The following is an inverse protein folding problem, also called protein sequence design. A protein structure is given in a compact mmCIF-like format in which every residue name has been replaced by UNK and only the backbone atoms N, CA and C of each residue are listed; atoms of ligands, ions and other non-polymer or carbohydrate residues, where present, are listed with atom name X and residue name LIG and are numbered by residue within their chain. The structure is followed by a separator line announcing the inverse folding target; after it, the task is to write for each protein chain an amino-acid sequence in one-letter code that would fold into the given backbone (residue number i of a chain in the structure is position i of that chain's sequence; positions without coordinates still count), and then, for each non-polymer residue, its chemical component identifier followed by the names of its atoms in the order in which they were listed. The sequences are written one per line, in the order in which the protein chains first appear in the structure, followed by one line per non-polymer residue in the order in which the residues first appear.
data_IF_925341063642
#
_entry.id   IF_925341063642
#
_cell.length_a   1.000
_cell.length_b   1.000
_cell.length_c   1.000
_cell.angle_alpha   90.00
_cell.angle_beta   90.00
_cell.angle_gamma   90.00
#
_symmetry.space_group_name_H-M   'P 1'
#
loop_
_entity.id
_entity.type
_entity.pdbx_description
1 polymer ?
#
# COMPACT_ATOMS: atom_id res chain seq x y z
N UNK A 1 -2.04 -9.18 8.69
CA UNK A 1 0.00 -9.42 8.71
C UNK A 1 0.06 -7.70 9.21
N UNK A 2 0.75 -7.72 10.53
CA UNK A 2 0.88 -6.63 11.14
C UNK A 2 2.27 -6.67 11.03
N UNK A 3 3.10 -5.45 10.37
CA UNK A 3 4.53 -5.22 10.56
C UNK A 3 4.96 -4.58 11.69
N UNK A 4 6.13 -5.49 12.19
CA UNK A 4 6.93 -5.53 13.69
C UNK A 4 7.90 -4.51 13.76
N UNK A 5 7.94 -3.13 14.32
CA UNK A 5 9.28 -2.91 14.19
C UNK A 5 10.32 -3.52 15.27
N UNK A 6 11.70 -3.41 14.44
CA UNK A 6 12.68 -3.76 15.17
C UNK A 6 13.59 -2.56 15.87
N UNK A 7 14.53 -3.20 16.76
CA UNK A 7 15.28 -2.17 17.61
C UNK A 7 16.55 -1.33 16.66
N UNK A 8 16.80 -2.02 15.55
CA UNK A 8 17.21 -1.83 14.68
C UNK A 8 16.85 -0.45 13.51
N UNK A 9 15.07 -0.37 13.92
CA UNK A 9 14.56 0.50 12.88
C UNK A 9 13.80 0.15 11.89
N UNK A 10 14.08 -0.82 11.50
CA UNK A 10 13.46 -1.89 10.42
C UNK A 10 12.25 -2.64 10.56
N UNK A 11 11.40 -3.27 9.79
CA UNK A 11 10.11 -3.85 9.97
C UNK A 11 10.33 -5.37 9.48
N UNK A 12 9.60 -5.98 10.61
CA UNK A 12 9.42 -7.71 10.35
C UNK A 12 8.08 -8.14 9.86
N UNK A 13 8.14 -8.87 9.05
CA UNK A 13 6.49 -9.43 8.84
C UNK A 13 7.50 -11.20 8.63
N UNK A 14 6.10 -11.92 9.19
CA UNK A 14 6.45 -13.20 8.76
C UNK A 14 5.17 -13.88 7.43
N UNK A 15 5.94 -13.74 6.25
CA UNK A 15 4.92 -13.94 5.23
C UNK A 15 5.47 -15.70 5.02
N UNK A 16 4.56 -16.93 4.48
CA UNK A 16 4.65 -18.24 4.24
C UNK A 16 5.87 -18.81 5.13
N UNK A 17 5.89 -18.59 6.48
CA UNK A 17 7.18 -18.92 7.17
C UNK A 17 8.65 -18.68 6.96
N UNK A 18 8.13 -17.41 5.90
CA UNK A 18 9.71 -16.54 5.65
C UNK A 18 9.71 -15.43 6.44
N UNK A 19 10.92 -14.73 6.83
CA UNK A 19 10.70 -13.58 7.73
C UNK A 19 11.53 -12.58 6.80
N UNK A 20 10.76 -11.60 6.51
CA UNK A 20 10.59 -10.20 5.68
C UNK A 20 11.35 -9.45 6.61
N UNK A 21 12.21 -8.65 6.28
CA UNK A 21 13.02 -7.24 6.66
C UNK A 21 12.71 -6.36 5.95
N UNK A 22 11.73 -5.27 6.21
CA UNK A 22 11.80 -4.27 5.32
C UNK A 22 12.09 -2.51 6.02
N UNK A 23 12.84 -1.80 5.07
CA UNK A 23 13.62 -0.46 5.38
C UNK A 23 12.23 0.51 5.33
N UNK A 24 11.88 1.37 6.28
CA UNK A 24 11.32 2.81 6.04
C UNK A 24 12.63 3.57 4.44
N UNK A 25 11.29 4.12 3.60
CA UNK A 25 12.23 4.93 2.85
C UNK A 25 11.83 6.64 3.45
N UNK A 26 12.85 7.33 2.84
CA UNK A 26 13.21 8.65 2.93
C UNK A 26 11.64 9.12 2.64
N UNK A 27 11.26 10.59 3.35
CA UNK A 27 10.43 11.51 2.64
C UNK A 27 9.68 11.63 1.02
N UNK A 28 10.88 12.13 0.43
CA UNK A 28 11.13 12.44 -0.96
C UNK A 28 11.15 10.98 -1.63
N UNK A 29 11.24 9.70 -1.72
CA UNK A 29 11.25 8.40 -2.08
C UNK A 29 9.98 8.34 -1.58
N UNK A 30 9.24 8.65 -0.51
CA UNK A 30 7.93 7.47 -0.47
C UNK A 30 6.99 8.74 -0.97
N UNK A 31 7.32 9.77 -1.43
CA UNK A 31 6.35 10.62 -2.05
C UNK A 31 6.47 10.82 -3.54
N UNK A 32 7.63 10.41 -4.56
CA UNK A 32 7.59 10.46 -5.60
C UNK A 32 6.81 8.62 -5.83
N UNK A 33 7.09 8.15 -4.68
CA UNK A 33 6.51 5.88 -4.90
C UNK A 33 4.97 6.36 -4.49
N UNK A 34 4.37 7.35 -4.11
CA UNK A 34 3.22 7.44 -3.82
C UNK A 34 2.40 7.91 -5.28
N UNK A 35 3.00 9.44 -5.61
CA UNK A 35 2.73 9.56 -7.03
C UNK A 35 2.80 8.78 -8.29
N UNK A 36 3.32 7.97 -8.16
CA UNK A 36 3.75 6.76 -9.03
C UNK A 36 2.68 5.45 -8.69
N UNK A 37 2.37 5.56 -8.02
CA UNK A 37 1.20 4.49 -7.06
C UNK A 37 -0.09 4.91 -7.69
N UNK A 38 -0.23 6.34 -7.64
CA UNK A 38 -1.66 7.30 -8.19
C UNK A 38 -1.70 6.74 -9.47
N UNK A 39 -0.43 7.05 -10.26
CA UNK A 39 -0.48 7.27 -11.84
C UNK A 39 -0.56 5.58 -12.40
N UNK A 40 -0.02 4.80 -11.42
CA UNK A 40 -0.67 3.45 -12.20
C UNK A 40 -1.97 2.74 -11.78
N UNK A 41 -1.86 3.19 -10.48
CA UNK A 41 -3.81 2.98 -9.76
C UNK A 41 -4.96 3.19 -10.47
N UNK A 42 -4.43 4.77 -11.06
CA UNK A 42 -5.13 5.44 -11.67
C UNK A 42 -6.66 6.01 -11.13
N UNK A 43 -7.76 5.83 -11.78
CA UNK A 43 -9.31 6.08 -10.72
C UNK A 43 -9.57 5.02 -9.65
N UNK A 44 -8.60 4.11 -9.24
CA UNK A 44 -8.36 2.89 -8.82
C UNK A 44 -8.83 3.90 -6.81
N UNK A 45 -8.24 4.91 -7.38
CA UNK A 45 -7.87 5.75 -5.80
C UNK A 45 -8.91 6.40 -5.45
N UNK A 46 -9.59 6.75 -6.27
CA UNK A 46 -10.29 7.63 -6.51
C UNK A 46 -11.54 7.10 -5.83
N UNK A 47 -11.63 5.67 -5.89
CA UNK A 47 -12.42 4.30 -5.73
C UNK A 47 -11.92 4.33 -4.72
N UNK A 48 -11.02 4.92 -3.92
CA UNK A 48 -10.21 4.47 -2.42
C UNK A 48 -11.32 5.74 -1.89
N UNK A 49 -11.45 7.34 -1.99
CA UNK A 49 -12.21 8.27 -1.58
C UNK A 49 -13.98 7.66 -1.43
N UNK A 50 -14.46 6.71 -2.42
CA UNK A 50 -15.47 6.10 -1.81
C UNK A 50 -15.14 4.67 -1.09
N UNK A 51 -14.53 3.79 -0.84
CA UNK A 51 -14.31 3.06 0.34
C UNK A 51 -14.10 4.26 1.57
N UNK A 52 -13.76 5.00 1.29
CA UNK A 52 -13.53 6.08 2.87
C UNK A 52 -14.90 6.16 3.06
N UNK A 53 -16.05 6.49 1.92
CA UNK A 53 -17.61 6.88 2.24
C UNK A 53 -18.38 5.81 2.84
N UNK A 54 -17.66 4.19 2.82
CA UNK A 54 -18.60 3.23 3.35
C UNK A 54 -17.94 1.99 4.38
N UNK A 55 -17.01 2.68 4.57
CA UNK A 55 -16.53 1.92 5.60
C UNK A 55 -16.34 2.72 6.98
N UNK A 56 -17.29 2.14 7.91
CA UNK A 56 -17.00 2.96 9.41
C UNK A 56 -16.42 2.56 10.19
N UNK A 57 -16.18 3.76 11.14
CA UNK A 57 -14.82 4.07 11.85
C UNK A 57 -13.83 3.39 12.75
N UNK A 58 -14.40 2.06 13.01
CA UNK A 58 -13.48 0.78 13.32
C UNK A 58 -12.76 -0.26 12.46
N UNK A 59 -13.43 -0.20 11.03
CA UNK A 59 -12.74 -1.24 10.78
C UNK A 59 -10.93 -1.01 9.71
N UNK A 60 -10.12 -1.80 9.85
CA UNK A 60 -8.78 -1.53 9.47
C UNK A 60 -8.62 -1.37 8.32
N UNK A 61 -9.02 0.07 7.90
CA UNK A 61 -8.88 0.99 6.67
C UNK A 61 -7.37 1.40 5.66
N UNK A 62 -6.50 0.80 6.42
CA UNK A 62 -5.20 0.71 6.08
C UNK A 62 -4.92 -0.72 4.93
N UNK A 63 -5.49 -1.86 5.92
CA UNK A 63 -5.65 -3.03 5.07
C UNK A 63 -6.28 -3.05 4.04
N UNK A 64 -7.57 -2.72 4.12
CA UNK A 64 -8.49 -2.68 2.76
C UNK A 64 -8.28 -1.46 2.09
N UNK A 65 -7.78 -0.28 1.83
CA UNK A 65 -6.96 0.05 1.19
C UNK A 65 -5.83 -0.31 0.42
N UNK A 66 -4.62 -0.87 1.17
CA UNK A 66 -3.91 -1.73 0.44
C UNK A 66 -3.98 -2.61 -0.28
N UNK A 67 -5.07 -3.83 0.07
CA UNK A 67 -5.52 -4.87 -0.57
C UNK A 67 -6.25 -4.32 -1.86
N UNK A 68 -7.15 -3.46 -1.80
CA UNK A 68 -7.14 -2.87 -3.10
C UNK A 68 -6.23 -2.11 -4.26
N UNK A 69 -5.82 -1.60 -3.69
CA UNK A 69 -4.39 -1.32 -4.41
C UNK A 69 -3.30 -2.10 -5.18
N UNK A 70 -3.50 -3.38 -4.38
CA UNK A 70 -2.74 -4.52 -4.98
C UNK A 70 -3.76 -5.11 -5.74
N UNK A 71 -4.83 -5.04 -5.76
CA UNK A 71 -5.63 -5.95 -6.69
C UNK A 71 -6.10 -4.93 -8.29
N UNK A 72 -5.65 -3.20 -7.75
CA UNK A 72 -5.58 -2.29 -8.94
C UNK A 72 -4.53 -2.31 -9.71
N UNK A 73 -3.27 -3.14 -9.03
CA UNK A 73 -1.44 -3.21 -9.09
C UNK A 73 -1.97 -4.66 -10.79
N UNK A 74 -2.59 -5.37 -10.59
CA UNK A 74 -2.87 -6.52 -11.31
C UNK A 74 -3.61 -5.87 -12.08
N UNK A 75 -4.71 -4.94 -12.66
CA UNK A 75 -4.82 -4.79 -13.27
C UNK A 75 -4.32 -3.39 -14.11
N UNK A 76 -3.70 -2.93 -13.54
CA UNK A 76 -2.82 -1.61 -13.92
C UNK A 76 -1.97 -1.90 -15.16
N UNK A 77 -1.13 -3.28 -14.73
CA UNK A 77 -1.01 -4.04 -16.02
C UNK A 77 -1.22 -4.25 -17.54
N UNK A 78 -2.34 -3.57 -17.50
CA UNK A 78 -2.59 -2.89 -19.11
C UNK A 78 -2.76 -1.75 -19.22
N UNK A 79 -2.25 -1.01 -18.48
CA UNK A 79 -2.38 0.40 -18.88
C UNK A 79 -1.18 1.24 -18.68
N UNK A 80 -0.07 0.93 -18.00
CA UNK A 80 1.28 1.09 -18.05
C UNK A 80 1.99 -0.03 -17.46
N UNK A 81 2.17 -1.10 -18.34
CA UNK A 81 3.08 -1.65 -17.97
C UNK A 81 4.39 -1.34 -17.51
N UNK A 82 4.92 -0.57 -18.16
CA UNK A 82 6.64 -0.59 -17.82
C UNK A 82 6.85 0.21 -16.35
N UNK A 83 6.23 0.95 -16.27
CA UNK A 83 5.85 1.97 -14.80
C UNK A 83 5.20 0.87 -13.49
N UNK A 84 4.18 -0.03 -14.05
CA UNK A 84 3.59 -0.95 -13.11
C UNK A 84 4.67 -1.89 -12.43
N UNK A 85 5.54 -2.60 -13.56
CA UNK A 85 6.36 -3.64 -13.49
C UNK A 85 7.86 -2.73 -12.43
N UNK A 86 8.01 -1.51 -13.24
CA UNK A 86 9.34 -0.87 -12.65
C UNK A 86 8.40 -0.82 -10.49
N UNK A 87 7.58 -0.27 -10.21
CA UNK A 87 6.77 -0.53 -9.28
C UNK A 87 6.43 -1.92 -8.07
N UNK A 88 6.10 -2.42 -9.01
CA UNK A 88 6.17 -3.74 -8.51
C UNK A 88 7.21 -4.78 -8.06
N UNK A 89 8.46 -4.43 -8.55
CA UNK A 89 9.89 -4.38 -8.73
C UNK A 89 10.54 -3.50 -7.56
N UNK A 90 10.27 -3.06 -7.24
CA UNK A 90 10.64 -1.56 -6.12
C UNK A 90 9.91 -2.25 -4.96
N UNK A 91 8.51 -2.39 -4.97
CA UNK A 91 8.15 -2.67 -3.46
C UNK A 91 8.29 -3.90 -3.09
N UNK A 92 8.68 -5.05 -4.12
CA UNK A 92 8.55 -6.57 -3.65
C UNK A 92 9.95 -6.86 -3.11
N UNK A 93 11.40 -6.01 -3.43
CA UNK A 93 12.73 -6.49 -3.63
C UNK A 93 13.45 -5.45 -3.28
N UNK A 94 12.74 -3.89 -3.50
CA UNK A 94 14.01 -2.82 -3.10
C UNK A 94 14.34 -2.76 -1.17
N UNK A 95 15.05 -2.91 -0.50
CA UNK A 95 15.47 -2.49 0.24
C UNK A 95 14.14 -3.79 1.28
N UNK A 96 14.19 -4.62 0.83
CA UNK A 96 13.41 -6.30 1.45
C UNK A 96 14.79 -6.81 1.65
N UNK A 97 14.76 -7.50 2.66
CA UNK A 97 15.55 -8.79 2.99
C UNK A 97 14.72 -9.66 3.12
N UNK A 98 14.97 -11.40 2.86
CA UNK A 98 13.93 -12.28 3.11
C UNK A 98 15.42 -13.14 3.90
N UNK A 99 15.19 -13.88 5.17
CA UNK A 99 15.61 -14.81 5.94
C UNK A 99 17.54 -14.41 5.91
N UNK A 100 17.49 -12.64 6.03
CA UNK A 100 19.05 -12.33 6.33
C UNK A 100 19.84 -11.97 4.92
N UNK A 101 19.05 -12.68 3.65
CA UNK A 101 19.64 -12.35 2.19
C UNK A 101 18.53 -11.12 1.64
N UNK A 102 19.63 -10.63 0.36
CA UNK A 102 18.88 -8.75 -0.33
C UNK A 102 17.52 -10.02 -1.60
N UNK A 103 16.68 -9.64 -1.35
CA UNK A 103 16.18 -10.11 -3.00
C UNK A 103 16.19 -9.83 -4.63
N UNK A 104 16.54 -10.62 -5.14
CA UNK A 104 17.01 -10.24 -6.08
C UNK A 104 15.87 -11.13 -6.81
N UNK A 105 15.04 -9.59 -7.63
CA UNK A 105 13.28 -9.77 -7.89
C UNK A 105 13.32 -10.80 -9.10
N UNK A 106 13.98 -10.91 -9.77
CA UNK A 106 13.95 -11.96 -11.07
C UNK A 106 14.14 -13.40 -10.52
N UNK A 107 15.30 -13.70 -9.89
CA UNK A 107 15.32 -15.57 -9.38
C UNK A 107 14.60 -15.69 -8.09
N UNK A 108 14.68 -14.68 -7.71
CA UNK A 108 13.92 -14.50 -5.54
C UNK A 108 11.85 -15.26 -6.25
N UNK A 109 11.45 -14.43 -7.11
CA UNK A 109 9.76 -14.68 -7.33
C UNK A 109 10.03 -15.62 -8.50
N UNK A 110 10.90 -15.93 -9.49
CA UNK A 110 10.86 -17.22 -10.73
C UNK A 110 9.82 -18.37 -11.03
N UNK A 111 9.41 -18.64 -9.12
CA UNK A 111 9.05 -19.65 -9.11
C UNK A 111 7.51 -19.53 -8.59
N UNK A 112 7.44 -18.28 -7.63
CA UNK A 112 6.21 -17.95 -7.43
C UNK A 112 6.26 -16.29 -7.05
N UNK A 113 5.59 -16.01 -8.50
CA UNK A 113 5.45 -14.73 -8.32
C UNK A 113 4.07 -14.15 -7.82
N UNK A 114 3.30 -15.07 -7.46
CA UNK A 114 2.28 -14.28 -6.22
C UNK A 114 2.90 -13.80 -4.84
N UNK A 115 4.15 -15.00 -4.35
CA UNK A 115 4.56 -14.11 -3.09
C UNK A 115 5.01 -12.56 -3.54
N UNK A 116 5.78 -12.01 -4.72
CA UNK A 116 5.88 -10.98 -4.92
C UNK A 116 4.69 -9.37 -4.55
N UNK A 117 3.34 -10.36 -4.76
CA UNK A 117 2.28 -9.25 -4.30
C UNK A 117 2.10 -9.30 -2.84
N UNK A 118 2.46 -10.55 -2.23
CA UNK A 118 2.37 -10.63 -0.79
C UNK A 118 3.36 -9.76 0.07
N UNK A 119 4.85 -9.45 -0.68
CA UNK A 119 5.71 -8.82 -0.45
C UNK A 119 5.52 -7.29 -0.68
N UNK A 120 5.13 -6.87 -1.62
CA UNK A 120 4.62 -5.64 -1.83
C UNK A 120 3.34 -5.17 -1.20
N UNK A 121 2.17 -6.05 -0.34
CA UNK A 121 1.20 -5.49 0.03
C UNK A 121 2.23 -5.31 1.67
N UNK A 122 3.13 -5.87 2.34
CA UNK A 122 3.33 -5.90 3.55
C UNK A 122 4.34 -4.62 3.49
N UNK A 123 4.92 -4.36 2.17
CA UNK A 123 6.04 -2.95 2.02
C UNK A 123 5.11 -1.92 2.18
N UNK A 124 3.99 -2.22 1.60
CA UNK A 124 2.96 -0.84 1.44
C UNK A 124 2.84 -0.36 2.96
N UNK A 125 1.88 -1.24 3.75
CA UNK A 125 1.74 -1.24 5.36
C UNK A 125 2.77 -0.42 6.17
N UNK A 126 4.30 -0.89 5.63
CA UNK A 126 5.43 -0.51 6.27
C UNK A 126 5.83 1.32 5.69
N UNK A 127 5.22 1.60 4.31
CA UNK A 127 5.97 2.86 4.18
C UNK A 127 4.43 4.14 4.52
N UNK A 128 3.15 3.29 3.93
CA UNK A 128 2.25 4.21 4.22
C UNK A 128 1.13 3.85 5.10
N UNK A 129 0.92 2.81 5.70
CA UNK A 129 -0.15 2.18 7.27
C UNK A 129 0.00 3.64 7.77
N UNK A 130 0.44 3.96 8.50
CA UNK A 130 0.50 5.48 9.29
C UNK A 130 -0.11 6.38 8.38
N UNK A 131 0.45 6.83 7.36
CA UNK A 131 -0.35 7.86 6.56
C UNK A 131 -1.59 7.70 5.77
N UNK A 132 -2.22 6.46 5.79
CA UNK A 132 -3.63 6.12 5.42
C UNK A 132 -4.36 5.83 6.56
N UNK A 133 -3.63 5.70 7.54
CA UNK A 133 -4.81 5.75 8.69
C UNK A 133 -5.17 6.63 9.15
N UNK A 134 -4.14 7.99 9.02
CA UNK A 134 -4.25 9.35 9.27
C UNK A 134 -5.54 10.11 8.83
N UNK A 135 -5.66 9.94 7.04
CA UNK A 135 -6.16 10.39 5.93
C UNK A 135 -7.40 9.57 6.19
N UNK A 136 -7.51 8.92 6.62
CA UNK A 136 -8.70 7.66 7.49
C UNK A 136 -9.49 8.53 7.74
N UNK A 137 -8.57 8.94 9.23
CA UNK A 137 -9.32 9.83 10.71
C UNK A 137 -9.77 11.03 10.11
N UNK A 138 -8.78 11.93 9.05
CA UNK A 138 -9.23 13.21 8.97
C UNK A 138 -10.48 13.47 8.38
N UNK A 139 -10.80 12.38 7.47
CA UNK A 139 -11.92 11.96 6.55
C UNK A 139 -13.28 11.84 7.38
N UNK A 140 -13.23 11.02 7.95
CA UNK A 140 -13.82 10.98 9.43
C UNK A 140 -14.06 11.47 10.34
N UNK A 141 -13.42 12.70 10.85
CA UNK A 141 -13.78 13.78 11.65
C UNK A 141 -14.03 15.25 10.77
N UNK A 142 -14.34 15.27 9.24
CA UNK A 142 -14.88 16.06 8.77
C UNK A 142 -16.71 15.65 9.04
N UNK A 143 -17.15 16.66 10.09
CA UNK A 143 -18.76 16.69 10.61
C UNK A 143 -19.63 16.81 9.64
N UNK A 144 -20.79 15.71 9.49
CA UNK A 144 -21.49 16.13 8.13
C UNK A 144 -22.31 17.07 8.65
N UNK A 145 -21.51 18.48 7.47
CA UNK A 145 -21.89 19.59 7.86
C UNK A 145 -22.52 19.46 6.45
N UNK A 146 -23.90 20.40 5.83
CA UNK A 146 -24.17 20.79 4.87
C UNK A 146 -24.25 19.62 3.91
N UNK A 147 -25.35 18.70 3.79
CA UNK A 147 -26.58 18.50 3.10
C UNK A 147 -27.82 18.83 3.94
N UNK A 148 -28.16 19.77 4.15
CA UNK A 148 -29.61 20.31 4.53
C UNK A 148 -29.57 22.17 4.48
N UNK A 149 -29.50 22.71 3.06
CA UNK A 149 -29.79 24.28 3.23
C UNK A 149 -30.32 24.28 1.79
N UNK A 150 -31.20 23.76 0.90
CA UNK A 150 -31.58 24.37 0.21
C UNK A 150 -33.24 23.41 0.01
N UNK A 151 -34.16 23.84 0.39
CA UNK A 151 -35.47 23.13 0.03
C UNK A 151 -36.59 23.95 0.87
N UNK A 152 -36.99 25.28 -0.16
CA UNK A 152 -37.98 26.02 0.03
C UNK A 152 -38.54 25.81 -1.04
N UNK A 153 -39.88 25.48 -0.87
CA UNK A 153 -41.24 25.88 -1.72
C UNK A 153 -41.88 25.25 -1.16
#
# INVERSE_FOLDING_TARGET
MTPQKTPQGTYLVNIQGKDFEFRKWGAEEQTDTLIDLIAVAGDGLGSIADIYKNIGADTDLSEGVIKKMVSTFSQGLSRDKAMTKRLLKKLASDRVICDGASINYNTFYQDDLMLSFTVLQANLMVQFGSFLSVVGKFKAAQPAAQMETSGNA
#
